data_IF_587854700103
#
_entry.id   IF_587854700103
#
_cell.length_a   1.000
_cell.length_b   1.000
_cell.length_c   1.000
_cell.angle_alpha   90.00
_cell.angle_beta   90.00
_cell.angle_gamma   90.00
#
_symmetry.space_group_name_H-M   'P 1'
#
loop_
_entity.id
_entity.type
_entity.pdbx_description
1 polymer ?
#
# COMPACT_ATOMS: atom_id res chain seq x y z
N UNK A 1 -10.07 15.96 -81.12
CA UNK A 1 -9.39 14.51 -81.77
C UNK A 1 -9.15 13.60 -80.12
N UNK A 2 -10.14 12.79 -80.27
CA UNK A 2 -10.13 11.91 -78.99
C UNK A 2 -8.68 11.32 -78.66
N UNK A 3 -8.20 11.30 -77.53
CA UNK A 3 -7.30 10.76 -76.46
C UNK A 3 -7.28 9.33 -76.54
N UNK A 4 -6.13 8.72 -76.72
CA UNK A 4 -6.37 7.31 -76.38
C UNK A 4 -6.30 6.40 -74.54
N UNK A 5 -7.25 6.06 -74.50
CA UNK A 5 -8.10 5.90 -73.05
C UNK A 5 -9.12 6.74 -72.23
N UNK A 6 -9.66 7.56 -73.39
CA UNK A 6 -10.56 8.34 -73.38
C UNK A 6 -12.01 7.13 -73.07
N UNK A 7 -13.09 7.60 -71.89
CA UNK A 7 -13.69 6.79 -71.58
C UNK A 7 -15.04 7.27 -72.60
N UNK A 8 -15.48 6.30 -73.29
CA UNK A 8 -16.85 6.39 -74.12
C UNK A 8 -17.80 5.21 -74.04
N UNK A 9 -19.11 6.16 -74.11
CA UNK A 9 -20.13 5.29 -74.34
C UNK A 9 -20.49 4.88 -76.02
N UNK A 10 -20.90 3.66 -75.37
CA UNK A 10 -21.35 3.16 -76.92
C UNK A 10 -22.79 3.77 -77.12
N UNK A 11 -23.41 4.48 -78.53
CA UNK A 11 -24.70 4.09 -78.82
C UNK A 11 -25.75 3.55 -79.34
N UNK A 12 -24.88 3.44 -80.97
CA UNK A 12 -24.72 2.58 -81.83
C UNK A 12 -23.61 1.67 -82.12
N UNK A 13 -23.87 0.70 -83.09
CA UNK A 13 -23.00 0.04 -83.35
C UNK A 13 -23.82 -0.39 -84.93
N UNK A 14 -22.98 -0.11 -86.12
CA UNK A 14 -22.92 -0.54 -87.17
C UNK A 14 -23.31 -2.50 -87.82
N UNK A 15 -24.42 -2.26 -88.78
CA UNK A 15 -24.56 -3.79 -88.80
C UNK A 15 -23.41 -4.68 -89.28
N UNK A 16 -22.37 -3.85 -90.11
CA UNK A 16 -20.92 -4.59 -90.16
C UNK A 16 -20.18 -5.25 -89.11
N UNK A 17 -20.67 -4.47 -88.00
CA UNK A 17 -19.85 -4.41 -86.83
C UNK A 17 -18.25 -3.54 -86.56
N UNK A 18 -17.67 -3.09 -87.78
CA UNK A 18 -16.56 -1.90 -88.08
C UNK A 18 -16.92 -0.68 -87.38
N UNK A 19 -18.26 -0.32 -87.52
CA UNK A 19 -18.07 1.20 -86.51
C UNK A 19 -19.16 0.97 -86.01
N UNK A 20 -18.63 1.99 -84.57
CA UNK A 20 -19.32 2.64 -83.62
C UNK A 20 -19.72 4.15 -83.52
N UNK A 21 -21.11 4.26 -83.19
CA UNK A 21 -20.92 5.63 -82.63
C UNK A 21 -21.10 5.63 -81.28
N UNK A 22 -20.10 6.81 -80.88
CA UNK A 22 -19.75 7.04 -79.13
C UNK A 22 -19.96 8.53 -79.22
N UNK A 23 -20.51 8.68 -78.06
CA UNK A 23 -20.36 10.12 -76.70
C UNK A 23 -19.26 9.51 -76.06
N UNK A 24 -18.43 10.47 -75.78
CA UNK A 24 -17.50 10.96 -74.38
C UNK A 24 -18.01 10.98 -73.16
N UNK A 25 -18.03 9.93 -72.11
CA UNK A 25 -18.49 10.23 -70.81
C UNK A 25 -18.47 11.34 -69.94
N UNK A 26 -18.03 12.19 -70.78
CA UNK A 26 -17.18 13.36 -69.64
C UNK A 26 -18.10 14.45 -70.36
N UNK A 27 -18.45 14.37 -71.59
CA UNK A 27 -19.35 15.70 -72.15
C UNK A 27 -20.45 14.83 -73.72
N UNK A 28 -21.23 14.85 -73.16
CA UNK A 28 -22.42 14.24 -73.83
C UNK A 28 -22.78 14.61 -75.08
N UNK A 29 -22.07 15.92 -75.41
CA UNK A 29 -22.49 16.64 -76.53
C UNK A 29 -21.62 16.06 -77.65
N UNK A 30 -20.48 15.82 -77.52
CA UNK A 30 -19.25 15.36 -78.35
C UNK A 30 -19.29 13.84 -78.61
N UNK A 31 -20.10 13.93 -80.18
CA UNK A 31 -20.22 12.27 -80.62
C UNK A 31 -19.19 12.36 -81.97
N UNK A 32 -19.75 10.80 -82.03
CA UNK A 32 -18.67 10.72 -83.39
C UNK A 32 -18.69 9.17 -83.78
N UNK A 33 -18.26 8.72 -85.26
CA UNK A 33 -18.24 7.43 -85.72
C UNK A 33 -16.17 7.35 -85.13
N UNK A 34 -16.20 5.94 -84.47
CA UNK A 34 -14.97 5.37 -84.65
C UNK A 34 -15.22 3.76 -84.57
N UNK A 35 -14.06 3.43 -85.55
CA UNK A 35 -13.77 1.97 -85.47
C UNK A 35 -13.98 1.21 -84.58
N UNK A 36 -14.54 -0.31 -84.66
CA UNK A 36 -14.76 -0.99 -82.98
C UNK A 36 -13.62 -1.69 -82.80
N UNK A 37 -12.28 -1.68 -83.97
CA UNK A 37 -11.04 -1.88 -83.63
C UNK A 37 -10.19 -0.99 -82.78
N UNK A 38 -10.58 0.24 -82.08
CA UNK A 38 -9.69 1.16 -81.58
C UNK A 38 -10.46 1.08 -80.25
N UNK A 39 -11.92 0.36 -80.12
CA UNK A 39 -12.61 0.80 -78.90
C UNK A 39 -12.35 -0.77 -78.43
N UNK A 40 -11.41 -0.68 -76.35
CA UNK A 40 -11.38 -1.74 -75.96
C UNK A 40 -12.85 -1.13 -74.23
N UNK A 41 -13.45 -3.08 -74.20
CA UNK A 41 -14.13 -2.65 -73.00
C UNK A 41 -13.66 -2.51 -71.70
N UNK A 42 -11.87 -2.60 -71.70
CA UNK A 42 -11.64 -2.76 -70.42
C UNK A 42 -10.67 -1.30 -70.77
N UNK A 43 -10.53 -0.57 -69.50
CA UNK A 43 -9.01 0.09 -69.36
C UNK A 43 -7.76 0.14 -69.90
N UNK A 44 -7.54 0.86 -70.40
CA UNK A 44 -5.75 0.40 -70.93
C UNK A 44 -4.92 -0.18 -69.57
N UNK A 45 -4.09 -1.02 -70.33
CA UNK A 45 -3.26 -1.72 -69.44
C UNK A 45 -2.37 -0.76 -68.39
N UNK A 46 -1.78 0.62 -69.55
CA UNK A 46 -1.48 1.66 -68.41
C UNK A 46 -1.82 2.10 -67.20
N UNK A 47 -3.40 2.30 -67.76
CA UNK A 47 -3.92 2.76 -66.97
C UNK A 47 -4.26 1.53 -65.89
N UNK A 48 -4.68 0.48 -66.15
CA UNK A 48 -4.35 -0.09 -64.71
C UNK A 48 -3.59 -0.76 -64.05
N UNK A 49 -2.46 -0.64 -64.27
CA UNK A 49 -1.47 -0.88 -63.84
C UNK A 49 -0.70 0.22 -62.99
N UNK A 50 -1.45 1.51 -63.02
CA UNK A 50 -1.33 2.98 -62.46
C UNK A 50 -2.28 2.21 -60.87
N UNK A 51 -3.07 2.37 -61.66
CA UNK A 51 -4.52 1.60 -60.59
C UNK A 51 -3.74 0.30 -59.28
N UNK A 52 -3.35 -0.30 -59.91
CA UNK A 52 -2.77 -1.61 -59.50
C UNK A 52 -1.35 -1.31 -58.56
N UNK A 53 -1.11 -0.25 -58.91
CA UNK A 53 0.37 0.14 -58.43
C UNK A 53 0.46 0.97 -57.03
N UNK A 54 -1.05 2.12 -57.46
CA UNK A 54 -1.56 2.93 -56.10
C UNK A 54 -2.07 1.72 -55.42
N UNK A 55 -2.77 0.81 -55.73
CA UNK A 55 -3.50 -0.05 -54.63
C UNK A 55 -2.52 -0.53 -53.83
N UNK A 56 -1.45 -1.17 -54.69
CA UNK A 56 -0.38 -1.84 -53.88
C UNK A 56 0.72 -1.36 -52.85
N UNK A 57 0.77 0.34 -53.47
CA UNK A 57 1.53 1.21 -52.57
C UNK A 57 0.45 1.51 -51.26
N UNK A 58 -0.87 1.68 -51.00
CA UNK A 58 -1.86 1.30 -50.41
C UNK A 58 -2.13 0.51 -49.23
N UNK A 59 -1.68 -0.45 -49.55
CA UNK A 59 -1.85 -1.90 -49.15
C UNK A 59 -0.63 -2.16 -47.84
N UNK A 60 0.57 -1.76 -49.02
CA UNK A 60 1.57 -1.63 -48.50
C UNK A 60 1.99 -0.53 -46.80
N UNK A 61 1.09 0.91 -47.13
CA UNK A 61 1.14 1.99 -46.37
C UNK A 61 0.41 0.80 -45.24
N UNK A 62 -0.89 0.73 -45.10
CA UNK A 62 -1.91 0.57 -44.37
C UNK A 62 -1.22 -0.89 -43.79
N UNK A 63 -0.48 -2.14 -44.54
CA UNK A 63 0.72 -3.17 -43.56
C UNK A 63 1.55 -2.54 -42.50
N UNK A 64 1.91 -1.25 -43.25
CA UNK A 64 2.86 -0.50 -41.73
C UNK A 64 2.52 -0.12 -40.59
N UNK A 65 1.45 0.61 -40.86
CA UNK A 65 0.53 0.97 -39.80
C UNK A 65 0.09 -0.02 -38.85
N UNK A 66 -0.51 -0.99 -39.33
CA UNK A 66 -1.13 -2.07 -39.14
C UNK A 66 0.15 -2.51 -38.13
N UNK A 67 1.06 -2.66 -38.16
CA UNK A 67 2.41 -3.78 -38.22
C UNK A 67 2.73 -2.83 -36.41
N UNK A 68 2.53 -1.09 -36.53
CA UNK A 68 3.08 -0.35 -35.49
C UNK A 68 2.00 -0.21 -34.77
N UNK A 69 0.78 -0.07 -35.46
CA UNK A 69 -0.87 -0.90 -34.16
C UNK A 69 -0.59 -2.09 -33.20
N UNK A 70 -0.15 -2.92 -34.11
CA UNK A 70 -0.01 -4.11 -33.24
C UNK A 70 1.28 -4.60 -32.21
N UNK A 71 2.18 -3.14 -32.92
CA UNK A 71 3.25 -3.55 -31.90
C UNK A 71 3.01 -2.87 -30.49
N UNK A 72 2.37 -1.34 -30.67
CA UNK A 72 1.85 -1.12 -29.55
C UNK A 72 0.83 -1.29 -28.79
N UNK A 73 0.14 -1.77 -29.03
CA UNK A 73 -0.93 -2.88 -28.25
C UNK A 73 -0.16 -4.45 -27.69
N UNK A 74 0.44 -4.70 -28.05
CA UNK A 74 1.31 -5.82 -27.79
C UNK A 74 2.39 -5.03 -26.26
N UNK A 75 2.90 -4.15 -26.50
CA UNK A 75 3.72 -3.41 -25.58
C UNK A 75 2.39 -2.70 -24.43
N UNK A 76 1.56 -2.44 -25.29
CA UNK A 76 0.57 -1.80 -23.73
C UNK A 76 0.05 -3.17 -23.29
N UNK A 77 -0.40 -4.06 -23.68
CA UNK A 77 -0.46 -5.82 -22.88
C UNK A 77 0.37 -6.09 -21.90
N UNK A 78 1.59 -6.01 -22.30
CA UNK A 78 2.52 -7.13 -21.45
C UNK A 78 2.87 -5.37 -20.41
N UNK A 79 2.48 -4.53 -20.73
CA UNK A 79 2.66 -3.12 -19.57
C UNK A 79 1.79 -3.79 -18.03
N UNK A 80 0.14 -3.95 -19.12
CA UNK A 80 -0.93 -3.97 -18.38
C UNK A 80 -0.49 -5.24 -17.50
N UNK A 81 -0.16 -6.76 -18.08
CA UNK A 81 0.16 -7.79 -17.44
C UNK A 81 1.22 -7.74 -16.28
N UNK A 82 2.25 -6.80 -16.29
CA UNK A 82 3.03 -6.51 -15.65
C UNK A 82 1.96 -5.70 -14.11
N UNK A 83 1.45 -4.71 -14.78
CA UNK A 83 1.22 -4.33 -13.67
C UNK A 83 -0.14 -4.93 -12.36
N UNK A 84 -0.80 -5.59 -13.15
CA UNK A 84 -2.20 -6.75 -12.83
C UNK A 84 -1.09 -7.94 -11.77
N UNK A 85 0.40 -8.38 -11.82
CA UNK A 85 1.08 -8.76 -11.71
C UNK A 85 1.52 -8.25 -10.44
N UNK A 86 1.75 -6.94 -10.23
CA UNK A 86 2.16 -6.22 -9.41
C UNK A 86 1.48 -5.50 -8.10
N UNK A 87 0.10 -5.32 -8.88
CA UNK A 87 -1.36 -5.54 -8.16
C UNK A 87 -1.69 -6.65 -7.01
N UNK A 88 -1.89 -7.97 -7.82
CA UNK A 88 -1.63 -9.21 -6.79
C UNK A 88 -0.90 -9.42 -5.72
N UNK A 89 0.16 -8.92 -5.75
CA UNK A 89 1.02 -9.33 -5.35
C UNK A 89 1.10 -7.96 -4.01
N UNK A 90 0.81 -6.98 -4.30
CA UNK A 90 0.40 -5.87 -3.19
C UNK A 90 -1.01 -6.35 -2.63
N UNK A 91 -1.38 -7.16 -3.48
CA UNK A 91 -2.93 -7.31 -2.68
C UNK A 91 -2.34 -8.42 -1.50
N UNK A 92 -1.88 -9.41 -1.95
CA UNK A 92 -1.30 -10.71 -1.02
C UNK A 92 -0.48 -9.70 0.13
N UNK A 93 0.10 -9.15 -0.08
CA UNK A 93 1.13 -8.00 1.04
C UNK A 93 0.03 -7.46 1.64
N UNK A 94 -0.57 -6.67 1.12
CA UNK A 94 -1.75 -6.03 2.35
C UNK A 94 -2.22 -7.50 3.01
N UNK A 95 -3.16 -8.01 2.60
CA UNK A 95 -3.73 -8.77 3.15
C UNK A 95 -2.88 -9.75 4.27
N UNK A 96 -1.75 -10.03 4.20
CA UNK A 96 -0.81 -10.62 4.95
C UNK A 96 -0.72 -9.76 5.96
N UNK A 97 -0.39 -8.51 5.74
CA UNK A 97 -0.63 -7.16 6.45
C UNK A 97 -1.96 -6.95 7.72
N UNK A 98 -2.84 -6.95 7.12
CA UNK A 98 -3.86 -6.93 7.76
C UNK A 98 -4.16 -8.57 8.66
N UNK A 99 -3.80 -10.15 8.33
CA UNK A 99 -3.62 -10.80 9.40
C UNK A 99 -3.01 -10.21 10.46
N UNK A 100 -1.50 -9.76 10.16
CA UNK A 100 -0.88 -9.95 11.27
C UNK A 100 -1.40 -8.73 12.23
N UNK A 101 -1.95 -7.51 11.24
CA UNK A 101 -2.43 -6.80 12.22
C UNK A 101 -3.15 -7.11 13.43
N UNK A 102 -4.60 -8.01 12.28
CA UNK A 102 -5.24 -8.39 13.38
C UNK A 102 -4.96 -9.42 14.43
N UNK A 103 -4.08 -10.18 14.18
CA UNK A 103 -3.31 -11.01 14.99
C UNK A 103 -3.00 -10.01 16.28
N UNK A 104 -1.89 -8.98 16.22
CA UNK A 104 -1.66 -8.04 17.27
C UNK A 104 -3.07 -7.21 17.80
N UNK A 105 -3.81 -6.84 17.02
CA UNK A 105 -4.56 -6.36 17.62
C UNK A 105 -5.78 -7.02 18.16
N UNK A 106 -5.93 -8.40 18.03
CA UNK A 106 -6.51 -9.66 18.81
C UNK A 106 -5.91 -10.09 20.33
N UNK A 107 -4.59 -9.43 20.81
CA UNK A 107 -3.79 -9.14 21.32
C UNK A 107 -4.17 -8.04 22.66
N UNK A 108 -5.23 -7.18 22.38
CA UNK A 108 -5.33 -6.14 23.37
C UNK A 108 -6.32 -6.84 24.55
N UNK A 109 -6.97 -7.70 24.51
CA UNK A 109 -7.69 -8.69 25.31
C UNK A 109 -6.44 -9.32 26.48
N UNK A 110 -5.33 -9.78 25.90
CA UNK A 110 -4.28 -10.49 26.66
C UNK A 110 -3.60 -9.40 27.19
N UNK A 111 -3.11 -8.02 26.35
CA UNK A 111 -2.82 -6.86 27.54
C UNK A 111 -3.51 -6.42 28.36
N UNK A 112 -4.84 -6.33 28.19
CA UNK A 112 -5.66 -5.78 29.39
C UNK A 112 -5.47 -7.07 30.49
N UNK A 113 -5.65 -8.22 30.19
CA UNK A 113 -5.83 -9.12 31.26
C UNK A 113 -4.50 -9.15 32.32
N UNK A 114 -3.36 -8.55 31.30
CA UNK A 114 -1.77 -8.78 31.81
C UNK A 114 -2.01 -7.23 32.64
N UNK A 115 -2.24 -6.28 32.33
CA UNK A 115 -2.50 -5.11 32.89
C UNK A 115 -3.13 -5.09 34.09
N UNK A 116 -4.13 -5.74 34.12
CA UNK A 116 -5.22 -5.64 35.51
C UNK A 116 -4.93 -6.97 36.76
N UNK A 117 -3.94 -8.32 36.04
CA UNK A 117 -3.00 -8.72 36.97
C UNK A 117 -1.68 -7.89 37.49
N UNK A 118 -1.50 -7.39 36.59
CA UNK A 118 -0.05 -6.74 37.27
C UNK A 118 -0.76 -5.46 38.48
N UNK A 119 -1.58 -4.86 37.97
CA UNK A 119 -2.38 -3.59 38.91
C UNK A 119 -2.98 -4.20 40.42
N UNK A 120 -3.38 -6.03 40.32
CA UNK A 120 -3.74 -6.35 41.46
C UNK A 120 -2.36 -6.54 41.98
N UNK A 121 -1.22 -7.34 41.81
CA UNK A 121 -0.20 -7.68 42.25
C UNK A 121 0.36 -6.49 42.60
N UNK A 122 0.47 -5.35 42.46
CA UNK A 122 0.46 -3.99 43.07
C UNK A 122 -0.12 -3.58 43.61
N UNK A 123 -1.50 -3.85 43.85
CA UNK A 123 -2.01 -3.35 45.05
C UNK A 123 -2.30 -4.08 46.02
N UNK A 124 -1.80 -5.43 45.79
CA UNK A 124 -1.55 -6.39 47.16
C UNK A 124 0.04 -6.58 47.62
N UNK A 125 1.18 -6.07 47.09
CA UNK A 125 1.97 -5.83 47.26
C UNK A 125 1.98 -4.61 47.89
N UNK A 126 1.33 -3.64 47.68
CA UNK A 126 1.44 -2.28 48.62
C UNK A 126 0.77 -2.19 49.35
N UNK A 127 -0.40 -3.08 49.70
CA UNK A 127 -1.19 -3.91 51.02
C UNK A 127 -0.20 -4.25 52.12
N UNK A 128 0.90 -5.39 51.64
CA UNK A 128 1.38 -5.93 52.45
C UNK A 128 2.31 -4.74 52.69
N UNK A 129 3.35 -4.08 51.95
CA UNK A 129 3.90 -3.31 52.83
C UNK A 129 3.66 -2.03 53.95
N UNK A 130 2.47 -1.38 53.45
CA UNK A 130 1.82 -0.49 54.50
C UNK A 130 1.82 -1.66 56.18
N UNK A 131 0.91 -2.58 55.81
CA UNK A 131 0.62 -3.59 56.70
C UNK A 131 2.03 -4.35 57.30
N UNK A 132 3.45 -4.73 56.73
CA UNK A 132 4.49 -4.79 57.16
C UNK A 132 5.45 -3.13 58.11
N UNK A 133 4.67 -1.99 57.51
CA UNK A 133 5.20 -0.81 58.22
C UNK A 133 4.29 -0.44 58.87
N UNK A 134 3.24 -0.71 59.21
CA UNK A 134 2.23 -0.44 60.34
C UNK A 134 2.60 -1.53 61.39
N UNK A 135 2.70 -2.93 61.72
CA UNK A 135 3.66 -3.82 62.55
C UNK A 135 4.98 -3.61 62.95
N UNK A 136 5.51 -3.24 61.95
CA UNK A 136 7.25 -2.31 62.45
C UNK A 136 7.06 -1.61 63.39
N UNK A 137 6.12 -0.06 63.11
CA UNK A 137 5.78 0.91 63.97
C UNK A 137 5.17 0.19 65.00
N UNK A 138 4.40 -0.56 64.96
CA UNK A 138 3.69 -1.01 66.45
C UNK A 138 4.74 -1.70 67.61
N UNK A 139 5.73 -2.45 66.70
CA UNK A 139 6.49 -3.47 67.63
C UNK A 139 7.75 -2.30 67.63
N UNK A 140 8.22 -1.63 67.16
CA UNK A 140 8.94 -0.20 67.66
C UNK A 140 8.35 0.25 69.02
N UNK A 141 6.86 0.74 68.78
CA UNK A 141 6.43 1.62 69.76
C UNK A 141 6.52 0.72 71.47
N UNK A 142 6.25 -0.64 71.37
CA UNK A 142 6.30 -1.22 72.24
C UNK A 142 7.77 -1.67 72.56
N UNK A 143 8.98 -2.15 71.91
CA UNK A 143 10.21 -1.82 72.37
C UNK A 143 10.74 -0.25 73.33
N UNK A 144 10.21 0.85 72.69
CA UNK A 144 10.65 2.18 72.84
C UNK A 144 9.80 2.32 74.44
N UNK A 145 8.58 1.98 74.74
CA UNK A 145 7.80 2.67 75.75
C UNK A 145 8.80 1.46 76.62
N UNK A 146 9.41 0.00 76.94
CA UNK A 146 9.93 -0.79 77.76
C UNK A 146 11.38 -0.23 78.15
N UNK A 147 12.19 0.15 77.44
CA UNK A 147 13.45 0.83 77.53
C UNK A 147 12.83 1.90 78.36
N UNK A 148 12.16 3.13 78.12
CA UNK A 148 11.85 4.27 79.06
C UNK A 148 11.58 3.85 80.05
N UNK A 149 10.58 2.69 80.31
CA UNK A 149 10.46 2.03 81.59
C UNK A 149 10.96 1.66 82.41
N UNK A 150 12.31 1.25 81.73
CA UNK A 150 13.81 0.60 82.35
C UNK A 150 14.41 1.60 82.70
N UNK A 151 14.57 3.07 82.14
CA UNK A 151 15.90 3.82 81.72
C UNK A 151 15.17 4.75 83.08
N UNK A 152 13.64 5.16 83.05
CA UNK A 152 12.86 5.58 84.11
C UNK A 152 12.98 5.02 85.85
N UNK A 153 13.28 3.66 85.12
CA UNK A 153 13.14 2.94 87.32
C UNK A 153 14.72 2.96 87.67
N UNK A 154 16.12 3.18 86.66
CA UNK A 154 17.26 3.37 86.64
C UNK A 154 17.78 4.70 87.23
N UNK A 155 16.96 5.66 86.47
CA UNK A 155 16.93 7.00 86.91
C UNK A 155 16.50 7.80 88.23
N UNK A 156 15.75 7.05 88.92
CA UNK A 156 14.84 7.40 90.16
C UNK A 156 15.45 6.27 91.11
N UNK A 157 16.29 4.95 90.24
CA UNK A 157 16.90 4.38 91.94
C UNK A 157 18.31 5.04 92.01
N UNK A 158 18.96 5.87 90.72
CA UNK A 158 20.36 6.62 91.18
C UNK A 158 19.98 7.74 91.85
N UNK A 159 18.65 8.40 91.61
CA UNK A 159 18.28 9.99 92.41
C UNK A 159 18.80 9.00 93.93
N UNK A 160 17.43 8.36 94.26
CA UNK A 160 17.47 7.43 95.49
C UNK A 160 19.07 6.80 96.23
N UNK A 161 20.03 6.44 95.57
CA UNK A 161 21.15 6.31 95.63
C UNK A 161 21.93 7.20 96.13
N UNK A 162 21.68 8.41 95.11
CA UNK A 162 22.72 9.52 95.66
C UNK A 162 22.23 10.01 96.53
N UNK A 163 21.07 10.34 97.16
CA UNK A 163 20.47 10.80 98.17
C UNK A 163 21.06 10.29 99.17
N UNK A 164 20.30 9.03 99.36
CA UNK A 164 21.09 8.42 100.46
C UNK A 164 22.56 7.97 100.55
N UNK A 165 23.24 7.95 99.54
CA UNK A 165 24.81 8.09 99.80
C UNK A 165 25.34 9.14 100.46
N UNK A 166 24.50 10.45 100.29
CA UNK A 166 25.20 11.81 101.05
C UNK A 166 24.17 11.93 102.60
N UNK A 167 23.40 10.86 102.97
CA UNK A 167 22.45 11.49 104.30
C UNK A 167 23.39 10.14 104.97
N UNK A 168 24.04 9.24 105.02
CA UNK A 168 25.07 8.07 105.51
C UNK A 168 25.66 8.93 106.18
N UNK A 169 25.65 9.06 107.35
CA UNK A 169 26.61 9.22 108.30
C UNK A 169 27.68 8.35 108.42
N UNK A 170 28.64 8.46 107.75
CA UNK A 170 29.87 6.94 107.92
C UNK A 170 30.48 7.10 109.50
N UNK A 171 30.02 7.14 110.48
CA UNK A 171 30.78 6.89 111.99
C UNK A 171 32.04 6.31 111.17
N UNK A 172 33.28 7.06 111.19
CA UNK A 172 34.76 6.79 111.25
C UNK A 172 34.47 6.09 112.97
N UNK A 173 34.91 4.88 113.26
CA UNK A 173 34.93 3.98 114.49
C UNK A 173 36.43 4.72 114.38
N UNK A 174 37.45 6.01 115.03
CA UNK A 174 38.23 6.15 115.19
C UNK A 174 38.32 5.40 116.79
N UNK A 175 38.72 4.25 117.13
CA UNK A 175 39.23 3.68 118.29
C UNK A 175 40.84 3.31 118.55
N UNK A 176 41.36 4.24 118.60
CA UNK A 176 42.52 4.16 119.38
C UNK A 176 42.57 3.92 120.86
N UNK A 177 42.84 2.73 121.20
CA UNK A 177 43.14 2.44 122.77
C UNK A 177 43.65 0.79 122.12
#
# INVERSE_FOLDING_TARGET
FLNSGEALVILEITEDQKHAYVSLLSDELKTGWVETSLLMPNKSAREQLVIEKNKNQSVKEKLKELKVQLSESRSQNNKLENIQSQLETKIKQLQSTLVRLRKNASDPIRIADENEQLKQQLTDAETTTAELTEENIILGDENIKSWFLIGGAVSMGSLIFGIALTRIRWKKNDRWA
#
